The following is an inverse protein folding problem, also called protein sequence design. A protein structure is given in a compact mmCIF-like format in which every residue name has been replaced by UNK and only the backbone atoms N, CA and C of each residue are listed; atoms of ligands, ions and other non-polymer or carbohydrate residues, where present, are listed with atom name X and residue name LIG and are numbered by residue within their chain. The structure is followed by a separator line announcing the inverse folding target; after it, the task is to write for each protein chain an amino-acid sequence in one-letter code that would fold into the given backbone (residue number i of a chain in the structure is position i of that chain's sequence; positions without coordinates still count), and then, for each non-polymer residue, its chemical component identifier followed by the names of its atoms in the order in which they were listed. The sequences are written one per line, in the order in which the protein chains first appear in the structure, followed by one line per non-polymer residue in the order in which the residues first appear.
data_IF_318665258955
#
_entry.id   IF_318665258955
#
_cell.length_a   1.000
_cell.length_b   1.000
_cell.length_c   1.000
_cell.angle_alpha   90.00
_cell.angle_beta   90.00
_cell.angle_gamma   90.00
#
_symmetry.space_group_name_H-M   'P 1'
#
loop_
_entity.id
_entity.type
_entity.pdbx_description
1 polymer ?
#
# COMPACT_ATOMS: atom_id res chain seq x y z
N UNK A 1 -6.10 28.67 21.74
CA UNK A 1 -5.28 26.99 21.84
C UNK A 1 -4.44 27.46 20.39
N UNK A 2 -3.27 27.33 20.47
CA UNK A 2 -2.32 27.40 19.11
C UNK A 2 -2.02 26.79 19.16
N UNK A 3 -2.46 26.31 17.07
CA UNK A 3 -2.35 25.63 16.07
C UNK A 3 -0.91 25.17 16.38
N UNK A 4 -0.56 23.48 16.67
CA UNK A 4 1.01 23.59 16.87
C UNK A 4 0.92 23.37 15.37
N UNK A 5 2.46 24.45 14.86
CA UNK A 5 3.29 24.70 13.64
C UNK A 5 3.59 23.21 13.31
N UNK A 6 2.64 22.33 12.25
CA UNK A 6 3.55 21.05 11.59
C UNK A 6 5.23 21.40 11.14
N UNK A 7 5.86 20.70 11.42
CA UNK A 7 7.22 20.54 10.97
C UNK A 7 6.95 19.83 9.25
N UNK A 8 7.02 20.93 8.15
CA UNK A 8 6.41 20.80 6.85
C UNK A 8 7.93 20.23 5.95
N UNK A 9 8.65 20.64 6.93
CA UNK A 9 9.99 19.93 6.48
C UNK A 9 10.44 18.15 6.31
N UNK A 10 10.11 18.32 7.90
CA UNK A 10 10.25 16.72 7.71
C UNK A 10 9.05 15.50 7.17
N UNK A 11 7.89 16.42 7.37
CA UNK A 11 6.71 15.65 6.57
C UNK A 11 6.90 15.78 4.97
N UNK A 12 7.76 16.83 4.61
CA UNK A 12 7.81 16.39 3.07
C UNK A 12 8.70 15.62 2.41
N UNK A 13 9.97 15.61 3.68
CA UNK A 13 10.71 13.95 3.42
C UNK A 13 10.54 13.08 3.16
N UNK A 14 9.14 12.98 4.46
CA UNK A 14 8.69 11.86 4.76
C UNK A 14 7.82 11.28 3.27
N UNK A 15 7.19 12.74 2.90
CA UNK A 15 6.11 12.08 1.29
C UNK A 15 7.05 11.98 0.56
N UNK A 16 8.18 12.46 0.49
CA UNK A 16 8.96 12.29 -1.23
C UNK A 16 9.42 10.64 -0.56
N UNK A 17 10.25 10.19 0.69
CA UNK A 17 10.45 8.86 0.93
C UNK A 17 9.28 8.01 0.45
N UNK A 18 8.11 8.65 1.33
CA UNK A 18 6.79 7.49 0.84
C UNK A 18 6.13 7.46 -0.70
N UNK A 19 6.56 8.46 -1.68
CA UNK A 19 6.04 8.45 -2.73
C UNK A 19 7.19 7.61 -3.59
N UNK A 20 8.67 7.37 -3.34
CA UNK A 20 9.53 6.46 -3.96
C UNK A 20 9.29 5.12 -2.95
N UNK A 21 9.50 5.34 -1.95
CA UNK A 21 9.14 3.79 -1.80
C UNK A 21 7.68 2.87 -2.29
N UNK A 22 6.38 3.59 -2.37
CA UNK A 22 5.57 3.06 -3.12
C UNK A 22 5.50 2.54 -4.75
N UNK A 23 6.50 3.73 -5.19
CA UNK A 23 6.33 3.89 -6.48
C UNK A 23 7.60 3.22 -7.46
N UNK A 24 9.10 2.91 -6.60
CA UNK A 24 9.83 2.14 -7.53
C UNK A 24 9.62 0.56 -7.49
N UNK A 25 8.95 0.39 -7.14
CA UNK A 25 8.34 -1.24 -7.29
C UNK A 25 7.01 -1.51 -7.08
N UNK A 26 6.41 -1.35 -6.28
CA UNK A 26 5.18 -1.69 -5.61
C UNK A 26 4.25 -1.75 -6.76
N UNK A 27 4.04 -0.05 -7.41
CA UNK A 27 3.21 0.46 -8.15
C UNK A 27 4.10 -0.04 -10.12
N UNK A 28 5.04 0.27 -10.11
CA UNK A 28 5.46 -0.06 -11.37
C UNK A 28 5.56 -1.52 -11.75
N UNK A 29 5.78 -2.61 -10.91
CA UNK A 29 5.56 -3.89 -10.82
C UNK A 29 4.16 -4.56 -12.34
N UNK A 30 3.48 -3.70 -12.02
CA UNK A 30 2.29 -4.02 -13.04
C UNK A 30 2.43 -3.67 -14.02
N UNK A 31 3.24 -2.59 -14.58
CA UNK A 31 3.74 -2.15 -15.37
C UNK A 31 4.92 -2.91 -16.18
N UNK A 32 5.63 -3.41 -15.61
CA UNK A 32 6.96 -3.80 -16.10
C UNK A 32 6.37 -5.48 -16.09
N UNK A 33 5.23 -5.50 -15.47
CA UNK A 33 5.19 -7.52 -15.47
C UNK A 33 4.81 -7.73 -16.99
N UNK A 34 4.54 -7.43 -17.66
CA UNK A 34 3.96 -8.25 -19.49
C UNK A 34 5.58 -7.63 -19.84
N UNK A 35 5.71 -6.93 -20.07
CA UNK A 35 7.66 -6.44 -20.96
C UNK A 35 8.56 -7.68 -20.31
N UNK A 36 8.28 -8.11 -18.90
CA UNK A 36 9.29 -8.96 -18.12
C UNK A 36 9.08 -10.34 -18.93
N UNK A 37 7.90 -10.76 -18.91
CA UNK A 37 7.18 -11.90 -19.51
C UNK A 37 7.60 -12.20 -20.77
N UNK A 38 7.25 -11.26 -21.63
CA UNK A 38 7.46 -11.37 -23.44
C UNK A 38 8.97 -11.25 -23.31
N UNK A 39 10.61 -10.81 -22.49
CA UNK A 39 11.88 -10.61 -22.83
C UNK A 39 12.06 -12.07 -22.56
N UNK A 40 11.40 -12.27 -20.90
CA UNK A 40 12.09 -13.59 -20.17
C UNK A 40 11.55 -14.82 -20.40
N UNK A 41 10.10 -14.84 -21.28
CA UNK A 41 9.32 -16.18 -20.98
C UNK A 41 8.60 -16.86 -20.12
N UNK A 42 8.99 -16.20 -18.60
CA UNK A 42 8.67 -16.55 -17.19
C UNK A 42 7.18 -16.38 -16.76
N UNK A 43 6.89 -17.33 -16.17
CA UNK A 43 5.26 -17.57 -16.21
C UNK A 43 4.42 -16.62 -15.27
N UNK A 44 3.50 -16.28 -15.84
CA UNK A 44 2.88 -15.15 -15.03
C UNK A 44 2.56 -14.80 -13.58
N UNK A 45 1.97 -16.37 -13.15
CA UNK A 45 1.90 -17.00 -11.89
C UNK A 45 3.55 -16.65 -11.18
N UNK A 46 4.40 -17.03 -11.72
CA UNK A 46 5.69 -16.70 -10.67
C UNK A 46 5.83 -15.66 -10.51
N UNK A 47 5.86 -14.64 -11.58
CA UNK A 47 6.69 -13.14 -11.66
C UNK A 47 5.76 -12.52 -10.52
N UNK A 48 4.13 -12.85 -10.31
CA UNK A 48 3.07 -12.18 -9.20
C UNK A 48 3.28 -13.10 -7.92
N UNK A 49 3.87 -14.51 -7.92
CA UNK A 49 3.94 -14.62 -6.80
C UNK A 49 5.38 -13.99 -6.14
N UNK A 50 5.90 -13.52 -7.00
CA UNK A 50 7.52 -12.96 -6.58
C UNK A 50 7.27 -11.99 -5.44
N UNK A 51 6.41 -11.08 -6.28
CA UNK A 51 5.67 -9.98 -5.75
C UNK A 51 4.67 -10.33 -4.57
N UNK A 52 4.14 -10.72 -4.24
CA UNK A 52 3.34 -11.47 -3.16
C UNK A 52 4.07 -12.15 -2.03
N UNK A 53 5.35 -12.45 -2.39
CA UNK A 53 6.19 -12.92 -1.68
C UNK A 53 6.96 -11.52 -1.14
N UNK A 54 7.39 -10.56 -1.99
CA UNK A 54 7.62 -9.55 -1.44
C UNK A 54 6.99 -8.55 -0.42
N UNK A 55 5.18 -8.34 -0.85
CA UNK A 55 4.16 -7.97 0.34
C UNK A 55 4.28 -9.29 1.66
N UNK A 56 4.58 -10.07 1.50
CA UNK A 56 4.57 -11.10 2.31
C UNK A 56 5.95 -10.63 3.39
N UNK A 57 6.62 -9.95 2.78
CA UNK A 57 7.98 -9.44 3.44
C UNK A 57 8.00 -8.32 4.30
N UNK A 58 7.13 -7.15 3.28
CA UNK A 58 6.28 -6.07 3.99
C UNK A 58 5.88 -6.27 5.21
N UNK A 59 4.27 -7.29 5.20
CA UNK A 59 3.67 -7.56 6.30
C UNK A 59 3.78 -8.07 7.78
N UNK A 60 5.18 -9.07 7.12
CA UNK A 60 6.15 -9.67 8.79
C UNK A 60 7.21 -8.39 9.34
N UNK A 61 7.36 -7.36 8.31
CA UNK A 61 8.12 -6.67 8.56
C UNK A 61 7.60 -5.38 9.31
N UNK A 62 6.41 -5.54 8.97
CA UNK A 62 5.20 -3.98 9.77
C UNK A 62 4.78 -4.14 11.10
N UNK A 63 5.26 -5.52 11.83
CA UNK A 63 5.15 -6.04 13.18
C UNK A 63 6.36 -5.90 13.78
N UNK A 64 7.36 -5.41 12.70
CA UNK A 64 9.00 -4.84 13.38
C UNK A 64 9.52 -3.60 13.15
N UNK A 65 9.31 -3.30 12.46
CA UNK A 65 9.56 -2.17 11.60
C UNK A 65 9.51 -1.04 12.67
N UNK A 66 8.31 -0.74 13.55
CA UNK A 66 7.91 0.33 14.15
C UNK A 66 8.95 -0.25 15.24
N UNK A 67 9.23 -1.25 16.22
CA UNK A 67 10.18 -1.04 16.84
C UNK A 67 11.56 -1.31 16.91
N UNK A 68 12.02 -1.19 15.74
CA UNK A 68 13.18 -1.10 14.74
C UNK A 68 13.65 0.42 14.64
N UNK A 69 12.57 1.13 14.59
CA UNK A 69 12.67 2.46 14.13
C UNK A 69 12.78 2.92 15.86
N UNK A 70 12.04 2.68 16.66
CA UNK A 70 12.03 2.74 17.69
C UNK A 70 13.55 3.04 18.78
N UNK A 71 13.88 1.45 17.98
CA UNK A 71 15.59 1.19 19.04
C UNK A 71 16.78 1.84 18.38
N UNK A 72 16.53 2.35 17.12
CA UNK A 72 17.56 2.16 15.92
C UNK A 72 17.64 4.01 15.60
N UNK A 73 16.46 4.67 15.77
CA UNK A 73 16.39 5.67 15.01
C UNK A 73 15.70 5.46 13.62
N UNK A 74 15.50 6.56 13.09
CA UNK A 74 15.04 6.64 11.66
C UNK A 74 15.89 6.07 10.52
N UNK A 75 17.35 6.94 10.99
CA UNK A 75 18.87 6.93 10.09
C UNK A 75 19.07 5.54 9.74
N UNK A 76 19.46 4.63 10.74
CA UNK A 76 19.63 3.53 10.20
C UNK A 76 18.53 2.16 9.74
N UNK A 77 17.37 2.52 9.87
CA UNK A 77 16.33 1.86 9.13
C UNK A 77 16.09 2.28 7.60
N UNK A 78 16.33 3.78 7.27
CA UNK A 78 16.18 4.42 6.02
C UNK A 78 17.83 3.41 5.16
N UNK A 79 18.73 3.75 5.66
CA UNK A 79 19.80 2.75 5.02
C UNK A 79 19.98 1.72 5.14
N UNK A 80 19.57 0.72 5.88
CA UNK A 80 18.58 -0.50 5.34
C UNK A 80 17.86 -0.67 4.20
N UNK A 81 16.84 0.09 4.09
CA UNK A 81 16.05 0.18 3.22
C UNK A 81 16.69 0.01 1.41
N UNK A 82 17.41 1.68 1.63
CA UNK A 82 18.44 1.70 0.49
C UNK A 82 19.12 0.37 0.30
N UNK A 83 19.58 -0.20 1.31
CA UNK A 83 20.78 -1.04 0.99
C UNK A 83 19.69 -2.59 0.44
N UNK A 84 18.86 -2.82 1.14
CA UNK A 84 18.16 -4.43 1.02
C UNK A 84 17.27 -3.69 -0.22
N UNK A 85 16.68 -2.79 0.07
CA UNK A 85 15.60 -2.69 -1.18
C UNK A 85 16.36 -2.31 -2.93
N UNK A 86 17.32 -1.70 -2.90
CA UNK A 86 18.17 -1.01 -3.81
C UNK A 86 18.99 -2.48 -4.09
N UNK A 87 19.94 -3.06 -3.34
CA UNK A 87 20.63 -3.90 -4.17
C UNK A 87 19.51 -5.18 -4.59
N UNK A 88 18.39 -5.23 -4.15
CA UNK A 88 17.65 -6.31 -4.59
C UNK A 88 16.82 -6.00 -6.10
N UNK A 89 16.53 -4.62 -6.11
CA UNK A 89 16.11 -4.73 -7.77
C UNK A 89 17.87 -4.12 -8.45
N UNK A 90 18.21 -4.30 -7.94
CA UNK A 90 20.25 -4.50 -8.67
C UNK A 90 20.36 -5.60 -9.31
N UNK A 91 20.29 -6.68 -8.57
CA UNK A 91 20.36 -8.19 -8.43
C UNK A 91 19.06 -8.62 -9.88
N UNK A 92 17.96 -7.89 -9.23
CA UNK A 92 17.13 -8.41 -10.11
C UNK A 92 16.72 -7.77 -11.65
N UNK A 93 17.01 -6.54 -11.98
CA UNK A 93 17.76 -6.07 -12.96
C UNK A 93 18.37 -6.62 -14.08
N UNK A 94 19.42 -7.90 -13.15
CA UNK A 94 20.87 -8.63 -13.96
C UNK A 94 20.31 -9.92 -14.05
N UNK A 95 19.13 -10.55 -14.01
CA UNK A 95 18.79 -11.75 -13.78
C UNK A 95 17.85 -12.45 -14.19
N UNK A 96 18.85 -13.46 -15.10
CA UNK A 96 18.90 -14.47 -16.21
C UNK A 96 17.83 -15.68 -15.68
N UNK A 97 18.17 -15.98 -14.77
CA UNK A 97 16.97 -17.00 -13.62
C UNK A 97 15.96 -16.63 -13.24
N UNK A 98 14.93 -17.44 -13.94
CA UNK A 98 13.66 -17.08 -12.59
C UNK A 98 14.23 -17.07 -11.48
N UNK A 99 14.59 -17.93 -10.55
CA UNK A 99 14.82 -17.79 -9.31
C UNK A 99 15.52 -16.73 -8.65
N UNK A 100 16.51 -16.29 -8.84
CA UNK A 100 17.35 -14.86 -8.99
C UNK A 100 16.37 -13.96 -9.18
N UNK A 101 15.32 -13.96 -9.93
CA UNK A 101 14.55 -12.33 -9.73
C UNK A 101 13.78 -12.57 -8.95
N UNK A 102 12.87 -13.95 -8.17
CA UNK A 102 11.84 -14.30 -7.91
C UNK A 102 12.50 -13.89 -6.12
N UNK A 103 13.51 -13.86 -5.73
CA UNK A 103 14.47 -13.64 -4.57
C UNK A 103 14.57 -12.34 -4.63
N UNK A 104 14.93 -11.95 -5.23
CA UNK A 104 15.60 -10.46 -5.43
C UNK A 104 15.56 -9.28 -5.53
N UNK A 105 13.55 -9.76 -6.57
CA UNK A 105 12.40 -8.78 -6.50
C UNK A 105 11.46 -8.77 -5.22
N UNK A 106 11.32 -8.99 -4.98
CA UNK A 106 10.73 -9.97 -3.16
C UNK A 106 10.86 -9.50 -2.21
N UNK A 107 12.41 -9.43 -2.47
CA UNK A 107 13.61 -9.07 -1.11
C UNK A 107 13.63 -7.27 -1.33
N UNK A 108 13.56 -6.96 -2.65
CA UNK A 108 13.61 -5.40 -3.00
C UNK A 108 12.00 -4.78 -2.11
N UNK A 109 11.14 -5.68 -2.63
CA UNK A 109 9.81 -5.03 -2.28
C UNK A 109 9.49 -4.93 -0.86
N UNK A 110 10.09 -5.96 -0.36
CA UNK A 110 10.15 -6.46 1.00
C UNK A 110 10.91 -5.09 1.50
N UNK A 111 12.59 -5.08 1.51
CA UNK A 111 13.34 -3.78 2.28
C UNK A 111 12.62 -2.31 1.78
N UNK A 112 12.23 -1.96 0.77
CA UNK A 112 11.49 -1.03 0.08
C UNK A 112 10.23 -0.16 1.22
N UNK A 113 9.36 -1.38 1.60
CA UNK A 113 8.13 -1.65 2.18
C UNK A 113 8.29 -1.83 3.59
N UNK A 114 9.06 -2.54 3.68
CA UNK A 114 9.47 -2.85 5.32
C UNK A 114 9.56 -1.40 5.90
N UNK A 115 10.36 -0.31 5.22
CA UNK A 115 11.03 0.38 5.99
C UNK A 115 10.90 1.93 5.68
N UNK A 116 10.05 2.03 4.24
CA UNK A 116 9.69 3.07 4.05
C UNK A 116 7.91 3.45 4.05
N UNK A 117 7.45 2.20 3.79
CA UNK A 117 5.87 2.26 3.60
C UNK A 117 4.92 3.13 4.59
N UNK A 118 4.11 3.47 4.51
CA UNK A 118 3.01 4.44 5.38
C UNK A 118 3.12 3.62 7.08
N UNK A 119 3.48 2.75 7.49
CA UNK A 119 3.35 2.11 8.67
C UNK A 119 5.06 2.67 9.47
N UNK A 120 5.72 2.90 8.62
CA UNK A 120 6.96 3.48 9.62
C UNK A 120 6.99 5.17 8.70
N UNK A 121 6.57 5.61 7.95
CA UNK A 121 6.37 6.72 7.67
C UNK A 121 5.61 7.74 8.57
N UNK A 122 4.03 7.13 8.67
CA UNK A 122 3.25 7.62 9.50
C UNK A 122 3.77 7.82 11.23
N UNK A 123 4.12 6.57 11.70
CA UNK A 123 4.63 6.47 13.23
C UNK A 123 5.91 7.80 12.92
N UNK A 124 6.92 8.26 12.17
CA UNK A 124 8.09 9.20 11.66
C UNK A 124 7.19 10.50 11.83
N UNK A 125 5.99 10.46 11.14
CA UNK A 125 5.56 12.08 11.17
C UNK A 125 4.82 12.25 12.05
N UNK A 126 4.56 11.72 13.29
CA UNK A 126 3.71 11.42 14.69
C UNK A 126 4.43 11.40 15.45
N UNK A 127 5.91 11.70 15.48
CA UNK A 127 7.18 11.58 16.28
C UNK A 127 7.71 13.19 16.13
N UNK A 128 7.63 13.69 14.71
CA UNK A 128 7.91 15.18 14.57
C UNK A 128 6.69 16.06 15.01
N UNK A 129 5.56 15.71 15.22
CA UNK A 129 4.59 16.39 15.42
C UNK A 129 3.17 15.71 15.75
N UNK A 130 3.67 15.80 17.31
CA UNK A 130 2.67 15.12 18.29
C UNK A 130 1.59 15.60 18.85
N UNK A 131 1.99 17.65 18.55
CA UNK A 131 0.40 18.16 19.02
C UNK A 131 0.09 17.94 17.81
N UNK A 132 -0.47 17.80 16.94
CA UNK A 132 -1.63 17.65 15.92
C UNK A 132 -1.04 16.68 14.55
N UNK A 133 -0.70 15.39 15.48
CA UNK A 133 -0.62 13.54 15.14
C UNK A 133 -1.39 13.71 13.25
N UNK A 134 -2.95 13.85 13.85
CA UNK A 134 -3.46 13.47 12.49
C UNK A 134 -3.46 14.40 11.17
N UNK A 135 -3.42 15.74 11.61
CA UNK A 135 -2.83 16.65 10.47
C UNK A 135 -1.90 16.06 9.72
N UNK A 136 -0.41 15.94 10.44
CA UNK A 136 0.62 15.16 9.65
C UNK A 136 0.36 13.83 9.09
N UNK A 137 -0.06 13.43 9.55
CA UNK A 137 -0.67 12.06 8.69
C UNK A 137 -1.68 12.40 7.99
N UNK A 138 -2.74 13.23 7.75
CA UNK A 138 -3.39 13.46 6.16
C UNK A 138 -2.65 14.16 5.50
N UNK A 139 -1.52 15.27 6.09
CA UNK A 139 -0.51 16.16 5.04
C UNK A 139 0.48 14.94 4.57
N UNK A 140 0.80 13.73 5.05
CA UNK A 140 1.58 12.55 4.38
C UNK A 140 0.96 11.90 3.74
N UNK A 141 -0.06 11.30 4.00
CA UNK A 141 -1.07 10.51 2.93
C UNK A 141 -1.49 11.24 1.77
N UNK A 142 -1.44 12.53 1.15
CA UNK A 142 -1.77 13.32 0.32
C UNK A 142 -0.03 13.11 -0.23
N UNK A 143 0.75 13.07 0.10
CA UNK A 143 2.07 12.85 -0.68
C UNK A 143 1.83 11.43 -1.34
N UNK A 144 1.53 10.28 -0.50
CA UNK A 144 1.88 9.02 -1.01
C UNK A 144 0.60 8.21 -1.78
N UNK A 145 -0.59 9.39 -2.35
CA UNK A 145 -1.57 9.05 -3.52
C UNK A 145 -0.82 9.71 -4.56
N UNK A 146 -0.10 10.78 -4.34
CA UNK A 146 1.03 11.22 -5.78
C UNK A 146 1.86 9.89 -6.33
N UNK A 147 2.26 8.92 -5.20
CA UNK A 147 3.17 7.80 -5.68
C UNK A 147 2.47 7.39 -7.17
N UNK A 148 1.39 6.60 -7.24
CA UNK A 148 0.84 6.28 -8.53
C UNK A 148 0.51 6.59 -9.31
N UNK A 149 0.42 8.33 -9.49
CA UNK A 149 0.31 9.75 -10.19
C UNK A 149 1.40 9.71 -10.87
N UNK A 150 2.70 9.84 -10.27
CA UNK A 150 3.79 10.01 -10.67
C UNK A 150 4.71 9.06 -11.32
N UNK A 151 5.00 7.55 -10.47
CA UNK A 151 5.33 6.22 -10.87
C UNK A 151 4.55 5.52 -11.96
N UNK A 152 3.35 5.27 -12.26
CA UNK A 152 3.29 4.67 -13.55
C UNK A 152 3.07 5.40 -14.93
N UNK A 153 2.83 6.66 -14.98
CA UNK A 153 3.52 7.06 -16.46
C UNK A 153 5.41 7.21 -16.70
N UNK A 154 5.49 7.51 -15.17
CA UNK A 154 7.33 7.67 -15.63
C UNK A 154 7.59 6.29 -15.95
N UNK A 155 7.36 4.93 -15.49
CA UNK A 155 7.73 3.47 -15.50
C UNK A 155 7.65 3.48 -17.30
N UNK A 156 6.49 3.87 -17.49
CA UNK A 156 5.72 3.25 -18.36
C UNK A 156 6.62 3.73 -19.33
N UNK A 157 7.17 5.06 -19.58
CA UNK A 157 7.76 6.06 -20.80
C UNK A 157 9.24 5.60 -20.57
N UNK A 158 9.86 5.13 -19.15
CA UNK A 158 11.19 4.49 -18.91
C UNK A 158 10.77 3.11 -19.84
N UNK A 159 10.08 2.48 -19.85
CA UNK A 159 10.20 1.22 -20.84
C UNK A 159 10.22 1.24 -21.85
N UNK A 160 9.37 1.72 -22.27
CA UNK A 160 9.33 2.81 -24.16
C UNK A 160 10.83 2.68 -24.11
N UNK A 161 11.49 3.40 -23.45
CA UNK A 161 12.72 4.29 -24.02
C UNK A 161 14.07 3.57 -23.36
N UNK A 162 14.14 2.71 -22.84
CA UNK A 162 14.81 2.14 -22.10
C UNK A 162 14.75 0.47 -22.31
N UNK A 163 13.80 -0.05 -22.12
CA UNK A 163 13.46 -1.26 -21.60
C UNK A 163 13.72 -1.67 -20.36
N UNK A 164 13.07 -2.79 -19.90
CA UNK A 164 12.60 -3.34 -18.78
C UNK A 164 13.82 -2.87 -17.33
N UNK A 165 14.74 -3.89 -18.29
CA UNK A 165 16.09 -3.94 -17.17
C UNK A 165 17.47 -2.24 -16.75
N UNK A 166 16.74 -1.77 -17.91
CA UNK A 166 17.25 -0.09 -17.65
C UNK A 166 16.27 0.01 -16.55
N UNK A 167 15.06 0.40 -16.93
CA UNK A 167 13.63 0.66 -16.18
C UNK A 167 14.49 0.46 -14.63
N UNK A 168 14.00 -1.14 -13.94
CA UNK A 168 14.86 -1.29 -13.03
C UNK A 168 15.32 -0.71 -12.09
N UNK A 169 17.15 -0.75 -12.78
CA UNK A 169 17.86 0.43 -12.86
C UNK A 169 18.20 1.58 -12.00
N UNK A 170 16.90 2.31 -13.17
CA UNK A 170 17.09 3.78 -12.88
C UNK A 170 16.13 3.82 -11.78
N UNK A 171 14.56 2.85 -11.12
CA UNK A 171 14.09 3.03 -10.21
C UNK A 171 14.60 2.87 -8.60
N UNK A 172 15.37 1.91 -9.03
CA UNK A 172 16.21 1.23 -7.75
C UNK A 172 17.33 2.64 -7.31
N UNK A 173 17.99 3.37 -8.71
CA UNK A 173 18.41 4.35 -8.31
C UNK A 173 18.19 5.50 -7.67
N UNK A 174 16.44 5.80 -8.13
CA UNK A 174 15.61 6.51 -7.19
C UNK A 174 15.45 6.04 -5.96
N UNK A 175 15.11 5.11 -5.54
CA UNK A 175 14.82 4.22 -4.09
C UNK A 175 15.77 4.83 -3.38
N UNK A 176 17.09 4.16 -3.88
CA UNK A 176 18.14 4.46 -3.23
C UNK A 176 18.82 5.67 -2.47
N UNK A 177 18.32 6.46 -3.54
CA UNK A 177 18.80 8.35 -3.37
C UNK A 177 17.33 8.29 -2.47
N UNK A 178 16.38 8.45 -2.60
CA UNK A 178 15.26 8.74 -1.24
C UNK A 178 15.37 8.21 -0.15
N UNK A 179 15.51 7.02 0.23
CA UNK A 179 16.13 6.66 1.62
C UNK A 179 17.48 6.94 1.63
N UNK A 180 18.28 7.04 1.11
CA UNK A 180 19.65 7.85 1.68
C UNK A 180 19.21 9.28 1.85
N UNK A 181 18.47 10.58 1.38
CA UNK A 181 18.09 11.32 1.68
C UNK A 181 17.54 11.85 2.91
N UNK A 182 16.36 10.70 3.20
CA UNK A 182 15.15 10.80 4.07
C UNK A 182 16.63 10.33 5.24
N UNK A 183 17.10 9.56 5.01
CA UNK A 183 18.20 9.14 6.20
C UNK A 183 19.28 9.99 6.83
N UNK A 184 19.22 11.64 5.91
CA UNK A 184 20.57 12.43 5.93
C UNK A 184 20.07 13.53 6.23
N UNK A 185 18.56 13.94 5.79
CA UNK A 185 17.92 14.77 5.76
C UNK A 185 17.03 15.19 7.00
N UNK A 186 16.48 14.14 7.30
CA UNK A 186 15.83 14.19 8.67
C UNK A 186 16.12 14.42 9.94
N UNK A 187 15.98 15.33 10.91
CA UNK A 187 16.77 15.79 12.21
C UNK A 187 17.02 14.67 13.11
N UNK A 188 18.27 14.64 14.04
CA UNK A 188 18.52 13.49 14.35
C UNK A 188 17.80 13.74 15.68
N UNK A 189 17.16 11.96 16.02
CA UNK A 189 16.40 12.19 17.13
C UNK A 189 16.93 12.35 18.25
N UNK A 190 16.93 13.85 19.36
CA UNK A 190 17.56 13.76 20.29
C UNK A 190 16.51 13.02 21.64
N UNK A 191 15.32 12.79 20.85
CA UNK A 191 14.52 12.13 22.41
C UNK A 191 14.69 10.76 22.84
N UNK A 192 14.64 11.05 24.05
CA UNK A 192 14.92 9.70 24.90
C UNK A 192 13.73 8.46 24.25
N UNK A 193 14.20 7.25 24.06
CA UNK A 193 13.11 6.43 23.83
C UNK A 193 12.19 6.04 24.88
N UNK A 194 10.88 5.61 24.24
CA UNK A 194 9.72 6.05 25.28
C UNK A 194 10.12 5.12 26.23
N UNK A 195 10.04 5.91 27.70
CA UNK A 195 10.32 4.81 28.57
C UNK A 195 9.26 4.19 29.34
N UNK A 196 8.62 3.30 28.75
CA UNK A 196 7.19 2.23 28.96
C UNK A 196 7.42 1.12 28.85
N UNK A 197 6.76 -0.27 29.46
CA UNK A 197 6.87 -1.48 29.26
C UNK A 197 6.10 -1.18 27.41
N UNK A 198 6.65 -1.71 26.60
CA UNK A 198 6.62 -2.26 25.18
C UNK A 198 5.57 -3.46 25.25
N UNK A 199 4.47 -3.42 24.55
CA UNK A 199 3.53 -4.47 24.46
C UNK A 199 4.40 -5.16 23.53
N UNK A 200 4.13 -6.79 23.92
CA UNK A 200 4.74 -7.98 23.04
C UNK A 200 4.08 -7.64 21.55
N UNK A 201 4.99 -8.76 20.89
CA UNK A 201 3.87 -8.88 19.54
C UNK A 201 2.67 -9.71 19.79
N UNK A 202 2.77 -10.66 21.05
CA UNK A 202 1.68 -11.49 20.71
C UNK A 202 0.42 -10.50 21.84
N UNK A 203 0.89 -9.75 22.64
CA UNK A 203 -0.29 -8.88 23.21
C UNK A 203 -0.79 -7.87 22.37
N UNK A 204 -0.44 -7.51 21.33
CA UNK A 204 -1.23 -6.49 20.03
C UNK A 204 -1.89 -7.63 19.46
N UNK A 205 -1.19 -8.55 19.24
CA UNK A 205 -1.91 -9.80 17.84
C UNK A 205 -2.94 -10.16 18.96
N UNK A 206 -3.12 -10.61 20.11
CA UNK A 206 -3.88 -11.02 21.33
C UNK A 206 -5.25 -9.68 21.26
N UNK A 207 -4.98 -8.68 21.08
CA UNK A 207 -5.51 -7.36 21.45
C UNK A 207 -6.77 -6.96 19.66
N UNK A 208 -5.95 -7.43 19.09
CA UNK A 208 -6.72 -6.93 17.39
C UNK A 208 -7.72 -8.18 17.75
N UNK A 209 -8.03 -9.10 18.79
CA UNK A 209 -9.27 -10.24 18.21
C UNK A 209 -9.81 -10.51 19.87
N UNK A 210 -9.58 -9.88 21.04
CA UNK A 210 -9.77 -9.42 22.54
C UNK A 210 -11.13 -8.97 22.52
N UNK A 211 -11.28 -8.14 21.58
CA UNK A 211 -13.24 -7.27 21.57
C UNK A 211 -13.49 -7.78 20.45
N UNK A 212 -15.43 -8.12 20.64
CA UNK A 212 -16.21 -7.80 19.33
C UNK A 212 -15.54 -6.56 18.23
N UNK A 213 -15.41 -5.03 18.82
CA UNK A 213 -14.98 -4.46 18.28
C UNK A 213 -14.27 -4.66 17.27
N UNK A 214 -12.25 -4.97 17.80
CA UNK A 214 -11.14 -5.26 17.67
C UNK A 214 -11.82 -6.40 16.62
N UNK A 215 -12.15 -7.71 16.53
CA UNK A 215 -12.49 -8.83 15.82
C UNK A 215 -13.02 -8.22 14.79
N UNK A 216 -14.32 -7.43 14.48
CA UNK A 216 -14.91 -7.00 13.63
C UNK A 216 -14.18 -6.08 12.40
N UNK A 217 -13.28 -5.33 13.42
CA UNK A 217 -12.15 -4.47 12.58
C UNK A 217 -11.26 -5.21 11.83
N UNK A 218 -10.38 -6.09 12.40
CA UNK A 218 -9.37 -7.00 11.78
C UNK A 218 -10.04 -7.99 10.66
N UNK A 219 -11.51 -8.39 11.10
CA UNK A 219 -11.79 -9.08 9.45
C UNK A 219 -11.88 -7.79 8.21
N UNK A 220 -12.55 -6.72 8.59
CA UNK A 220 -12.69 -5.50 7.96
C UNK A 220 -10.85 -5.20 7.01
N UNK A 221 -9.67 -5.17 7.87
CA UNK A 221 -9.14 -4.98 7.71
C UNK A 221 -8.17 -5.95 6.78
N UNK A 222 -8.70 -7.54 6.94
CA UNK A 222 -8.14 -8.54 6.42
C UNK A 222 -8.71 -8.47 4.65
N UNK A 223 -10.02 -8.58 4.87
CA UNK A 223 -11.05 -8.71 3.46
C UNK A 223 -10.89 -7.42 2.70
N UNK A 224 -10.26 -6.06 3.35
CA UNK A 224 -10.12 -4.90 2.73
C UNK A 224 -8.65 -5.08 1.97
N UNK A 225 -7.80 -5.58 2.58
CA UNK A 225 -6.43 -6.32 2.29
C UNK A 225 -6.45 -6.85 0.44
N UNK A 226 -7.09 -8.49 1.07
CA UNK A 226 -7.45 -9.23 0.07
C UNK A 226 -8.02 -7.96 -1.49
N UNK A 227 -8.96 -7.79 -1.20
CA UNK A 227 -9.52 -6.80 -2.29
C UNK A 227 -8.85 -5.91 -2.74
N UNK A 228 -8.16 -5.14 -2.00
CA UNK A 228 -7.09 -3.74 -2.79
C UNK A 228 -6.09 -4.27 -3.57
N UNK A 229 -5.55 -5.09 -3.01
CA UNK A 229 -4.46 -6.40 -3.25
C UNK A 229 -4.83 -6.72 -4.72
N UNK A 230 -5.65 -7.50 -4.55
CA UNK A 230 -6.06 -8.23 -5.86
C UNK A 230 -6.26 -7.25 -7.22
N UNK A 231 -7.26 -6.08 -6.80
CA UNK A 231 -7.42 -5.00 -7.64
C UNK A 231 -6.05 -4.34 -8.35
N UNK A 232 -5.49 -3.77 -7.42
CA UNK A 232 -4.23 -3.17 -7.75
C UNK A 232 -3.45 -4.22 -8.88
N UNK A 233 -3.05 -5.51 -8.29
CA UNK A 233 -2.52 -6.34 -9.60
C UNK A 233 -3.66 -6.43 -11.03
N UNK A 234 -4.60 -7.33 -11.12
CA UNK A 234 -5.57 -7.50 -11.78
C UNK A 234 -6.13 -5.72 -12.79
N UNK A 235 -6.44 -4.81 -11.85
CA UNK A 235 -6.90 -4.16 -12.89
C UNK A 235 -6.48 -3.78 -14.40
N UNK A 236 -5.03 -3.28 -14.63
CA UNK A 236 -4.77 -3.90 -16.06
C UNK A 236 -4.97 -4.85 -16.99
N UNK A 237 -4.64 -6.45 -16.45
CA UNK A 237 -4.90 -7.22 -17.23
C UNK A 237 -6.34 -7.46 -17.50
N UNK A 238 -7.10 -7.28 -15.99
CA UNK A 238 -8.61 -7.47 -16.31
C UNK A 238 -9.18 -6.65 -18.00
N UNK A 239 -8.83 -5.34 -17.48
CA UNK A 239 -9.35 -4.02 -18.45
C UNK A 239 -8.47 -4.54 -19.70
N UNK A 240 -7.37 -5.49 -20.30
CA UNK A 240 -7.06 -5.70 -21.28
C UNK A 240 -7.73 -6.80 -21.79
N UNK A 241 -7.82 -7.58 -20.99
CA UNK A 241 -8.95 -8.57 -21.43
C UNK A 241 -10.08 -8.64 -22.35
N UNK A 242 -10.74 -7.16 -21.51
CA UNK A 242 -11.61 -6.69 -21.67
C UNK A 242 -12.29 -5.98 -23.03
N UNK A 243 -10.80 -6.08 -23.43
CA UNK A 243 -10.87 -5.13 -25.17
C UNK A 243 -10.04 -3.61 -24.86
N UNK A 244 -9.62 -3.53 -24.18
CA UNK A 244 -8.55 -1.71 -24.04
C UNK A 244 -7.31 -2.34 -24.54
N UNK A 245 -6.71 -1.22 -24.71
CA UNK A 245 -4.89 -1.12 -25.00
C UNK A 245 -4.13 -1.35 -23.65
N UNK A 246 -3.54 -1.65 -23.64
CA UNK A 246 -2.28 -2.18 -22.62
C UNK A 246 -1.93 -0.37 -22.28
N UNK A 247 -2.01 0.68 -23.36
CA UNK A 247 -1.68 1.78 -22.71
C UNK A 247 -2.95 2.88 -21.72
N UNK A 248 -4.21 2.03 -22.86
CA UNK A 248 -5.28 3.11 -22.36
C UNK A 248 -5.48 2.02 -20.40
N UNK A 249 -5.66 0.93 -20.27
CA UNK A 249 -5.50 0.52 -19.26
C UNK A 249 -4.47 0.94 -18.12
N UNK A 250 -3.06 1.13 -18.38
CA UNK A 250 -2.12 1.45 -17.78
C UNK A 250 -2.38 2.96 -17.01
N UNK A 251 -2.82 3.44 -18.36
CA UNK A 251 -3.76 5.31 -18.01
C UNK A 251 -4.34 4.79 -17.10
N UNK A 252 -5.35 4.32 -17.26
CA UNK A 252 -6.96 3.83 -16.16
C UNK A 252 -6.04 3.77 -14.75
N UNK A 253 -5.52 3.20 -14.81
CA UNK A 253 -4.75 2.84 -13.51
C UNK A 253 -4.34 3.92 -12.55
N UNK A 254 -3.43 4.72 -13.72
CA UNK A 254 -2.90 6.09 -12.91
C UNK A 254 -4.44 6.83 -12.75
N UNK A 255 -5.29 6.87 -13.54
CA UNK A 255 -5.98 7.82 -13.13
C UNK A 255 -6.95 7.49 -11.63
N UNK A 256 -6.81 6.16 -11.75
CA UNK A 256 -7.29 5.38 -10.71
C UNK A 256 -6.82 5.60 -9.01
N UNK A 257 -5.29 5.80 -9.23
CA UNK A 257 -4.19 6.62 -8.54
C UNK A 257 -4.31 7.64 -8.08
N UNK A 258 -4.71 8.86 -9.38
CA UNK A 258 -5.12 10.02 -8.75
C UNK A 258 -6.29 10.23 -8.22
N UNK A 259 -7.43 9.54 -8.47
CA UNK A 259 -8.88 9.70 -7.85
C UNK A 259 -8.45 9.20 -6.35
N UNK A 260 -7.42 8.52 -5.98
CA UNK A 260 -7.17 8.36 -4.18
C UNK A 260 -7.45 9.67 -3.64
N UNK A 261 -6.62 10.94 -4.06
CA UNK A 261 -7.34 12.06 -3.88
C UNK A 261 -8.52 12.61 -3.09
N UNK A 262 -9.42 11.84 -4.08
CA UNK A 262 -11.26 12.55 -4.15
C UNK A 262 -11.27 11.28 -2.68
N UNK A 263 -10.90 10.58 -2.39
CA UNK A 263 -11.40 9.54 -0.92
C UNK A 263 -10.23 10.42 0.29
N UNK A 264 -9.48 11.09 0.03
CA UNK A 264 -8.35 11.90 1.30
C UNK A 264 -9.11 13.33 1.00
N UNK A 265 -8.40 13.96 0.18
CA UNK A 265 -9.18 15.35 0.53
C UNK A 265 -10.27 15.66 1.51
N UNK A 266 -11.67 15.20 0.98
CA UNK A 266 -13.04 15.47 1.62
C UNK A 266 -13.14 14.69 2.60
N UNK A 267 -12.19 13.72 2.90
CA UNK A 267 -12.30 12.82 4.67
C UNK A 267 -12.67 13.51 5.43
N UNK A 268 -11.77 14.97 5.89
CA UNK A 268 -12.23 15.28 7.33
C UNK A 268 -13.90 15.73 6.92
N UNK A 269 -14.73 16.56 6.06
CA UNK A 269 -15.59 16.87 6.31
C UNK A 269 -16.51 15.44 5.81
N UNK A 270 -16.46 14.78 5.45
CA UNK A 270 -17.21 13.46 5.12
C UNK A 270 -17.21 12.36 6.68
N UNK A 271 -15.92 12.34 7.72
CA UNK A 271 -16.10 12.44 8.96
C UNK A 271 -16.93 13.36 9.54
N UNK A 272 -17.09 14.40 9.42
CA UNK A 272 -17.41 15.17 10.85
C UNK A 272 -18.86 15.10 10.41
N UNK A 273 -19.63 14.40 8.80
CA UNK A 273 -21.06 14.49 9.15
C UNK A 273 -21.29 13.16 9.26
N UNK A 274 -20.84 12.10 8.84
CA UNK A 274 -21.12 10.67 8.50
C UNK A 274 -20.56 9.74 10.14
N UNK A 275 -19.37 10.25 10.60
CA UNK A 275 -18.87 9.89 11.63
C UNK A 275 -17.61 8.64 10.68
N UNK A 276 -17.07 7.89 11.66
CA UNK A 276 -16.29 7.09 11.26
C UNK A 276 -16.25 5.87 10.66
N UNK A 277 -17.54 5.19 11.19
CA UNK A 277 -17.88 4.12 10.99
C UNK A 277 -18.13 4.34 9.72
N UNK A 278 -19.62 5.18 9.43
CA UNK A 278 -19.81 4.89 8.42
C UNK A 278 -19.02 5.73 6.97
N UNK A 279 -17.93 6.70 7.09
CA UNK A 279 -17.00 6.63 6.35
C UNK A 279 -16.34 5.50 5.92
N UNK A 280 -16.33 4.32 6.71
CA UNK A 280 -15.44 3.20 6.07
C UNK A 280 -16.30 1.87 5.31
N UNK A 281 -17.75 2.74 5.99
CA UNK A 281 -18.81 1.64 5.53
C UNK A 281 -19.02 2.25 3.68
N UNK A 282 -18.78 3.80 3.45
CA UNK A 282 -18.65 4.42 2.40
C UNK A 282 -17.11 3.65 1.65
N UNK A 283 -15.92 3.43 2.32
CA UNK A 283 -15.14 3.30 1.69
C UNK A 283 -14.61 1.83 0.89
N UNK A 284 -15.72 0.89 1.70
CA UNK A 284 -15.91 -0.55 1.24
C UNK A 284 -16.69 -0.37 0.52
N UNK A 285 -18.10 -0.14 0.00
CA UNK A 285 -19.23 0.37 -0.68
C UNK A 285 -18.28 0.96 -2.16
N UNK A 286 -17.84 1.75 -1.52
CA UNK A 286 -16.61 2.35 -3.33
C UNK A 286 -16.11 1.15 -3.90
N UNK A 287 -15.07 0.28 -3.13
CA UNK A 287 -14.29 -0.78 -3.54
C UNK A 287 -15.19 -1.55 -4.18
N UNK A 288 -16.16 -1.67 -3.41
CA UNK A 288 -17.43 -3.50 -3.69
C UNK A 288 -17.84 -2.95 -5.18
N UNK A 289 -18.29 -1.30 -5.55
CA UNK A 289 -18.45 -1.15 -6.65
C UNK A 289 -17.44 -1.02 -7.95
N UNK A 290 -16.19 -0.27 -7.27
CA UNK A 290 -15.44 -0.63 -8.01
C UNK A 290 -14.67 -2.08 -8.81
N UNK A 291 -14.97 -3.45 -8.06
CA UNK A 291 -14.58 -4.58 -8.03
C UNK A 291 -15.67 -4.83 -8.90
N UNK A 292 -16.70 -3.95 -8.72
CA UNK A 292 -18.21 -4.84 -10.43
C UNK A 292 -17.77 -3.84 -11.45
N UNK A 293 -17.16 -2.88 -11.16
CA UNK A 293 -17.08 -1.91 -12.49
C UNK A 293 -16.23 -2.44 -13.24
N UNK A 294 -15.03 -3.21 -12.67
CA UNK A 294 -13.79 -3.82 -13.11
C UNK A 294 -13.91 -5.07 -14.03
N UNK A 295 -15.12 -5.61 -13.59
CA UNK A 295 -15.79 -6.72 -14.49
C UNK A 295 -16.09 -6.96 -15.52
N UNK A 296 -16.69 -5.45 -15.83
CA UNK A 296 -17.25 -4.79 -17.11
C UNK A 296 -16.60 -3.41 -17.77
N UNK A 297 -15.06 -3.47 -17.33
CA UNK A 297 -14.39 -2.47 -18.21
C UNK A 297 -14.10 -2.60 -19.44
N UNK A 298 -14.62 -2.95 -20.44
CA UNK A 298 -14.00 -3.58 -21.59
C UNK A 298 -14.39 -1.70 -22.46
N UNK A 299 -14.71 -1.07 -22.06
CA UNK A 299 -14.89 0.76 -22.23
C UNK A 299 -14.56 1.63 -21.56
N UNK A 300 -13.98 2.81 -22.41
CA UNK A 300 -12.62 3.65 -21.76
C UNK A 300 -14.08 4.29 -20.54
N UNK A 301 -15.34 4.54 -20.76
CA UNK A 301 -16.21 5.34 -19.46
C UNK A 301 -16.49 4.37 -18.44
N UNK A 302 -16.07 3.10 -18.54
CA UNK A 302 -16.53 2.46 -17.70
C UNK A 302 -15.39 2.31 -16.83
N UNK A 303 -14.21 1.67 -17.33
CA UNK A 303 -12.91 1.83 -17.01
C UNK A 303 -12.60 3.61 -16.07
N UNK A 304 -13.05 4.82 -16.65
CA UNK A 304 -12.94 6.16 -16.08
C UNK A 304 -13.79 5.95 -14.82
N UNK A 305 -15.06 5.49 -14.94
CA UNK A 305 -16.12 5.45 -13.68
C UNK A 305 -15.39 4.49 -12.70
N UNK A 306 -14.90 3.22 -12.83
CA UNK A 306 -14.18 2.29 -11.96
C UNK A 306 -12.95 3.09 -11.61
N UNK A 307 -11.81 3.62 -12.24
CA UNK A 307 -10.92 4.40 -11.80
C UNK A 307 -11.45 5.44 -10.97
N UNK A 308 -12.14 6.16 -10.73
CA UNK A 308 -12.89 7.57 -9.69
C UNK A 308 -13.63 6.52 -8.62
N UNK A 309 -14.51 5.54 -8.63
CA UNK A 309 -14.96 4.50 -7.54
C UNK A 309 -14.19 4.30 -6.84
N UNK A 310 -13.09 3.17 -7.72
CA UNK A 310 -11.98 2.84 -6.31
C UNK A 310 -11.00 3.33 -5.89
N UNK A 311 -10.80 4.38 -6.47
CA UNK A 311 -9.53 5.37 -6.07
C UNK A 311 -10.39 5.77 -5.09
N UNK A 312 -11.27 6.01 -5.06
CA UNK A 312 -12.02 7.43 -3.67
C UNK A 312 -12.36 6.23 -2.09
N UNK A 313 -12.46 4.87 -2.89
CA UNK A 313 -12.88 4.09 -1.77
C UNK A 313 -11.20 3.36 -1.33
N UNK A 314 -10.25 3.29 -1.68
CA UNK A 314 -9.01 2.83 -1.49
C UNK A 314 -8.42 4.24 -0.70
N UNK A 315 -9.06 5.15 -1.25
CA UNK A 315 -7.69 7.03 -1.03
C UNK A 315 -8.69 6.91 0.52
N UNK A 316 -9.78 6.81 0.61
CA UNK A 316 -10.53 7.08 2.25
C UNK A 316 -10.48 5.81 3.41
N UNK A 317 -10.09 4.70 2.81
CA UNK A 317 -9.74 3.80 3.48
C UNK A 317 -8.57 3.82 4.35
N UNK A 318 -7.63 4.05 3.71
CA UNK A 318 -6.24 4.41 4.07
C UNK A 318 -6.17 5.45 5.58
N UNK A 319 -6.78 6.34 5.81
CA UNK A 319 -6.65 7.39 6.93
C UNK A 319 -7.66 6.94 7.92
N UNK A 320 -8.59 6.29 7.77
CA UNK A 320 -9.64 6.08 8.14
C UNK A 320 -9.46 4.62 8.70
N UNK A 321 -8.31 3.94 8.72
CA UNK A 321 -7.60 2.66 9.28
C UNK A 321 -7.19 3.43 10.51
N UNK A 322 -6.44 4.36 10.42
CA UNK A 322 -5.72 5.10 11.34
C UNK A 322 -6.67 5.76 12.46
N UNK A 323 -7.23 6.31 12.04
CA UNK A 323 -8.10 6.81 12.84
C UNK A 323 -9.44 6.00 13.57
N UNK A 324 -9.92 4.71 12.97
CA UNK A 324 -10.45 3.73 13.72
C UNK A 324 -9.63 3.15 14.51
N UNK A 325 -8.32 3.02 14.63
CA UNK A 325 -7.61 2.30 15.77
C UNK A 325 -7.49 2.97 16.69
N UNK A 326 -7.34 4.72 16.42
CA UNK A 326 -6.86 5.52 17.43
C UNK A 326 -8.44 5.20 18.98
N UNK A 327 -9.44 4.98 17.74
CA UNK A 327 -10.72 5.19 18.28
C UNK A 327 -10.85 3.56 19.92
N UNK A 328 -10.37 2.48 18.74
CA UNK A 328 -10.71 1.01 19.31
C UNK A 328 -9.15 0.83 20.74
N UNK A 329 -8.19 1.70 20.27
CA UNK A 329 -7.24 1.31 21.41
C UNK A 329 -6.49 2.61 21.52
N UNK A 330 -5.55 2.32 23.12
CA UNK A 330 -4.99 3.38 23.90
C UNK A 330 -4.12 3.54 22.95
N UNK A 331 -3.71 5.41 22.74
CA UNK A 331 -2.33 6.12 22.70
C UNK A 331 -1.02 5.25 22.64
N UNK A 332 -1.15 4.76 23.74
CA UNK A 332 0.22 3.80 24.28
C UNK A 332 0.58 2.46 23.57
N UNK A 333 -0.45 2.04 22.86
CA UNK A 333 -0.05 1.52 21.82
C UNK A 333 -0.52 1.24 20.51
N UNK A 334 -1.19 2.65 19.99
CA UNK A 334 -1.28 2.73 18.23
C UNK A 334 -0.47 2.44 17.55
N UNK A 335 0.60 2.67 18.00
CA UNK A 335 1.97 2.93 16.99
C UNK A 335 1.65 1.46 16.51
N UNK A 336 2.05 0.47 17.55
CA UNK A 336 1.87 -1.02 17.70
C UNK A 336 0.76 -1.43 17.11
N UNK A 337 -0.22 -0.97 17.35
CA UNK A 337 -1.79 -1.46 16.72
C UNK A 337 -1.58 -1.69 15.24
N UNK A 338 -1.09 0.09 14.94
CA UNK A 338 -1.03 0.52 13.03
C UNK A 338 0.10 -0.58 12.59
N UNK A 339 1.37 -0.94 12.80
CA UNK A 339 1.82 -1.83 12.56
C UNK A 339 1.30 -3.42 12.40
N UNK A 340 0.72 -3.61 13.10
CA UNK A 340 -0.01 -4.75 13.62
C UNK A 340 -1.59 -5.26 11.92
N UNK A 341 -1.87 -3.85 11.82
CA UNK A 341 -3.32 -3.84 10.95
C UNK A 341 -2.83 -3.62 9.37
N UNK A 342 -1.71 -2.64 9.31
CA UNK A 342 -1.08 -3.06 8.37
C UNK A 342 -0.29 -4.51 7.92
N UNK A 343 0.21 -4.81 8.91
CA UNK A 343 0.62 -6.27 8.69
C UNK A 343 -0.16 -7.48 8.49
N UNK A 344 -1.54 -7.12 8.97
CA UNK A 344 -3.13 -8.07 8.91
C UNK A 344 -3.22 -7.48 7.10
N UNK A 345 -3.72 -6.32 6.76
CA UNK A 345 -3.58 -6.01 5.77
C UNK A 345 -3.18 -6.48 3.97
N UNK A 346 -1.77 -6.24 5.23
CA UNK A 346 -0.38 -7.35 3.98
C UNK A 346 -0.52 -8.55 3.53
N UNK A 347 -0.49 -8.95 4.53
CA UNK A 347 -0.61 -10.55 5.02
C UNK A 347 -1.85 -11.05 4.18
N UNK A 348 -2.89 -10.64 4.69
CA UNK A 348 -4.37 -11.21 4.07
C UNK A 348 -4.05 -10.68 2.62
N UNK A 349 -3.88 -9.61 2.13
CA UNK A 349 -3.56 -9.14 1.10
C UNK A 349 -2.99 -9.93 0.12
N UNK A 350 -1.83 -10.77 0.35
CA UNK A 350 -0.70 -11.42 -0.71
C UNK A 350 -1.68 -12.65 -0.67
N UNK A 351 -2.96 -13.18 -0.23
CA UNK A 351 -3.81 -14.31 -1.04
C UNK A 351 -4.44 -14.00 -1.98
N UNK A 352 -4.82 -12.32 -2.30
CA UNK A 352 -5.78 -12.28 -3.31
C UNK A 352 -5.56 -12.48 -4.68
N UNK A 353 -4.49 -11.93 -4.80
CA UNK A 353 -3.34 -11.89 -6.55
C UNK A 353 -2.82 -13.28 -6.69
N UNK A 354 -2.52 -14.21 -6.02
CA UNK A 354 -2.20 -15.65 -5.85
C UNK A 354 -3.62 -16.41 -6.43
N UNK A 355 -4.45 -16.49 -5.72
CA UNK A 355 -5.55 -17.23 -6.09
C UNK A 355 -6.00 -16.89 -7.37
N UNK A 356 -6.13 -15.41 -8.07
CA UNK A 356 -6.72 -14.99 -8.67
C UNK A 356 -5.67 -15.33 -9.80
N UNK A 357 -4.44 -15.71 -10.17
CA UNK A 357 -3.60 -15.73 -10.90
C UNK A 357 -3.79 -17.46 -11.54
N UNK A 358 -4.06 -18.38 -10.28
CA UNK A 358 -4.02 -19.74 -10.21
C UNK A 358 -5.30 -19.63 -11.53
N UNK A 359 -6.22 -19.14 -11.01
CA UNK A 359 -7.34 -19.20 -11.46
C UNK A 359 -7.51 -18.47 -12.85
N UNK A 360 -7.05 -17.42 -13.42
CA UNK A 360 -6.58 -16.81 -14.40
C UNK A 360 -6.18 -17.68 -15.72
N UNK A 361 -4.77 -19.30 -14.57
CA UNK A 361 -4.37 -19.72 -15.90
C UNK A 361 -4.71 -21.15 -16.03
N UNK A 362 -5.96 -21.27 -15.17
CA UNK A 362 -7.18 -22.48 -15.16
C UNK A 362 -7.51 -22.51 -16.28
N UNK A 363 -8.57 -21.47 -16.11
CA UNK A 363 -9.61 -20.54 -17.13
C UNK A 363 -9.91 -20.10 -18.05
N UNK A 364 -8.32 -19.65 -18.08
CA UNK A 364 -7.89 -18.59 -19.28
C UNK A 364 -8.50 -17.31 -19.00
N UNK A 365 -9.53 -16.83 -18.22
CA UNK A 365 -10.57 -15.37 -17.77
C UNK A 365 -10.01 -15.03 -16.76
N UNK A 366 -9.62 -13.48 -17.11
CA UNK A 366 -8.84 -12.38 -15.88
C UNK A 366 -9.50 -12.08 -15.33
N UNK A 367 -11.60 -12.19 -15.84
CA UNK A 367 -12.39 -11.37 -14.54
C UNK A 367 -12.97 -12.14 -13.43
N UNK A 368 -12.19 -13.32 -12.93
CA UNK A 368 -12.44 -14.12 -11.78
C UNK A 368 -11.57 -12.90 -10.86
N UNK A 369 -10.50 -12.76 -11.26
CA UNK A 369 -10.26 -11.31 -10.44
C UNK A 369 -10.83 -10.10 -10.00
N UNK A 370 -12.19 -9.41 -10.30
CA UNK A 370 -12.98 -8.86 -10.21
C UNK A 370 -14.15 -9.27 -9.11
N UNK A 371 -14.36 -10.21 -9.74
CA UNK A 371 -15.28 -10.96 -8.54
C UNK A 371 -14.33 -11.66 -7.34
N UNK A 372 -13.62 -11.83 -6.95
CA UNK A 372 -12.70 -11.99 -5.64
C UNK A 372 -12.63 -9.86 -4.93
N UNK A 373 -12.38 -9.36 -5.80
CA UNK A 373 -12.19 -8.10 -5.53
C UNK A 373 -13.74 -7.96 -4.52
N UNK A 374 -14.69 -8.16 -5.08
CA UNK A 374 -16.14 -7.66 -5.22
C UNK A 374 -16.49 -8.92 -3.72
N UNK A 375 -16.12 -9.97 -3.62
CA UNK A 375 -16.43 -10.55 -2.44
C UNK A 375 -15.62 -10.18 -1.30
N UNK A 376 -14.12 -10.15 -1.11
CA UNK A 376 -13.59 -9.21 -0.52
C UNK A 376 -14.23 -8.13 -0.17
N UNK A 377 -14.10 -7.31 -0.75
CA UNK A 377 -14.98 -5.78 -0.40
C UNK A 377 -16.66 -5.84 0.11
N UNK A 378 -16.99 -6.91 0.01
CA UNK A 378 -18.28 -7.13 0.70
C UNK A 378 -18.22 -7.66 2.35
N UNK A 379 -16.97 -8.81 2.17
CA UNK A 379 -17.03 -8.77 4.03
C UNK A 379 -16.15 -8.20 4.77
N UNK A 380 -15.30 -6.59 3.66
CA UNK A 380 -15.05 -5.86 4.97
C UNK A 380 -16.20 -4.98 5.15
N UNK A 381 -17.31 -4.51 3.94
CA UNK A 381 -18.52 -3.85 4.30
C UNK A 381 -19.24 -4.05 5.74
N UNK A 382 -19.63 -5.69 5.28
CA UNK A 382 -20.55 -6.18 5.85
C UNK A 382 -20.03 -6.20 7.68
N UNK A 383 -18.52 -6.53 8.04
CA UNK A 383 -17.84 -6.87 8.92
C UNK A 383 -17.71 -4.78 9.07
N UNK A 384 -17.48 -4.10 8.53
CA UNK A 384 -17.95 -2.69 9.15
C UNK A 384 -19.42 -2.38 9.58
N UNK A 385 -20.37 -2.55 8.96
CA UNK A 385 -21.82 -2.45 9.40
C UNK A 385 -21.64 -3.13 10.37
N UNK A 386 -21.30 -4.41 10.93
CA UNK A 386 -20.88 -5.11 12.40
C UNK A 386 -20.80 -4.32 13.58
N UNK A 387 -19.44 -3.85 13.42
CA UNK A 387 -19.04 -2.51 13.75
C UNK A 387 -19.49 -1.82 14.23
N UNK A 388 -19.79 -0.72 13.22
CA UNK A 388 -20.87 0.04 13.97
C UNK A 388 -21.98 0.14 14.29
N UNK A 389 -22.56 -1.10 14.75
CA UNK A 389 -23.99 -1.69 15.60
C UNK A 389 -23.35 -2.10 16.62
N UNK A 390 -22.37 -2.34 17.49
CA UNK A 390 -21.89 -2.53 18.76
C UNK A 390 -21.94 -1.50 19.17
N UNK A 391 -22.09 -0.91 20.78
CA UNK A 391 -23.07 -0.53 21.76
C UNK A 391 -21.14 0.65 22.08
#
# INVERSE_FOLDING_TARGET
MSAGRIDHFSVGVLGLLTICSYGVWYYSFGVLLEPIRVDTGWGESTLAASFSAGTVLIGLSALFGGRLLDRAGHRPVFLMGALIGGAGLLIASFATNVSVFFVSSATALGGFGALGFYHVTMATAVRFNPADSSRAIAVLTIWGALASVVFLPLSDALVEALGWRSTVRVLAAIGIGAFVAAAALLPGNNREPANGPRPSVADVLIATVSSPAARWFTIAVACGGVAMATLLVYQVPVMVAAGLSSTTAATMAGVRGFCQLGGRLPLAPIVQRLGRDRSLVLAFAALMAGGALLAVSGTISVALLFSVVAGFGIGAFSPLQGMKAEELFDRDVLGAMMGTYGAILLLAGSVGPVTAGIIAEQTGERRWASLIVVVAATGALVSTIRLSRLP
#
